data_IF_258538349942
#
_entry.id   IF_258538349942
#
_cell.length_a   1.000
_cell.length_b   1.000
_cell.length_c   1.000
_cell.angle_alpha   90.00
_cell.angle_beta   90.00
_cell.angle_gamma   90.00
#
_symmetry.space_group_name_H-M   'P 1'
#
loop_
_entity.id
_entity.type
_entity.pdbx_description
1 polymer ?
#
# COMPACT_ATOMS: atom_id res chain seq x y z
N UNK A 1 43.68 -73.33 -35.44
CA UNK A 1 43.04 -73.20 -34.65
C UNK A 1 42.09 -72.25 -34.94
N UNK A 2 40.65 -72.25 -34.66
CA UNK A 2 39.98 -71.29 -35.87
C UNK A 2 39.71 -70.01 -34.74
N UNK A 3 39.60 -68.89 -35.58
CA UNK A 3 39.52 -67.70 -34.56
C UNK A 3 38.30 -67.52 -34.25
N UNK A 4 37.95 -67.32 -33.03
CA UNK A 4 36.24 -67.12 -32.26
C UNK A 4 36.51 -65.11 -32.71
N UNK A 5 35.13 -65.30 -33.83
CA UNK A 5 34.81 -64.29 -34.35
C UNK A 5 32.95 -63.49 -34.03
N UNK A 6 32.64 -64.11 -32.66
CA UNK A 6 31.43 -64.04 -31.83
C UNK A 6 31.37 -63.21 -30.77
N UNK A 7 32.54 -62.78 -30.07
CA UNK A 7 32.63 -62.21 -28.77
C UNK A 7 32.20 -61.09 -28.62
N UNK A 8 32.07 -59.99 -29.59
CA UNK A 8 32.30 -58.68 -29.16
C UNK A 8 30.54 -57.67 -29.55
N UNK A 9 29.95 -58.51 -30.11
CA UNK A 9 28.97 -57.89 -30.37
C UNK A 9 27.76 -57.72 -29.61
N UNK A 10 27.51 -59.06 -28.66
CA UNK A 10 26.84 -59.53 -28.03
C UNK A 10 26.85 -58.52 -26.24
N UNK A 11 28.54 -58.49 -26.52
CA UNK A 11 28.40 -57.37 -25.10
C UNK A 11 28.22 -56.50 -25.45
N UNK A 12 28.66 -55.30 -26.52
CA UNK A 12 28.43 -54.47 -27.15
C UNK A 12 26.64 -53.60 -26.87
N UNK A 13 25.68 -55.38 -27.49
CA UNK A 13 24.57 -54.85 -27.45
C UNK A 13 24.25 -54.76 -26.05
N UNK A 14 24.40 -55.49 -24.76
CA UNK A 14 24.30 -55.78 -23.59
C UNK A 14 24.41 -54.12 -22.74
N UNK A 15 25.61 -53.99 -23.35
CA UNK A 15 26.29 -52.68 -22.42
C UNK A 15 24.92 -51.15 -23.09
N UNK A 16 25.26 -51.29 -24.47
CA UNK A 16 23.73 -50.33 -25.08
C UNK A 16 22.32 -50.17 -24.27
N UNK A 17 22.20 -51.31 -24.21
CA UNK A 17 20.74 -51.56 -23.65
C UNK A 17 20.74 -51.19 -22.29
N UNK A 18 21.33 -51.75 -21.81
CA UNK A 18 21.66 -51.46 -19.71
C UNK A 18 22.20 -50.09 -20.17
N UNK A 19 22.79 -49.03 -20.62
CA UNK A 19 22.59 -47.58 -20.20
C UNK A 19 21.49 -47.00 -21.32
N UNK A 20 20.77 -47.40 -21.49
CA UNK A 20 18.78 -47.17 -22.46
C UNK A 20 18.33 -47.60 -21.43
N UNK A 21 18.35 -48.13 -20.58
CA UNK A 21 17.50 -48.74 -19.20
C UNK A 21 18.02 -47.40 -17.97
N UNK A 22 19.50 -47.51 -17.90
CA UNK A 22 19.48 -46.35 -17.08
C UNK A 22 19.41 -45.22 -17.11
N UNK A 23 19.20 -44.56 -18.41
CA UNK A 23 18.87 -43.24 -18.84
C UNK A 23 17.57 -43.13 -18.93
N UNK A 24 16.53 -44.06 -19.27
CA UNK A 24 15.28 -44.05 -19.09
C UNK A 24 14.71 -43.69 -17.46
N UNK A 25 15.46 -44.49 -16.70
CA UNK A 25 14.95 -44.73 -15.12
C UNK A 25 15.76 -43.18 -14.68
N UNK A 26 16.81 -42.65 -14.86
CA UNK A 26 17.12 -41.40 -14.32
C UNK A 26 15.87 -40.10 -15.02
N UNK A 27 15.69 -40.50 -16.63
CA UNK A 27 14.55 -39.66 -16.65
C UNK A 27 13.13 -39.44 -16.20
N UNK A 28 13.08 -40.95 -15.76
CA UNK A 28 11.57 -41.52 -15.27
C UNK A 28 11.86 -40.84 -13.99
N UNK A 29 12.86 -41.12 -13.25
CA UNK A 29 12.88 -40.04 -11.69
C UNK A 29 13.24 -38.46 -11.93
N UNK A 30 13.28 -38.29 -12.46
CA UNK A 30 13.62 -36.75 -12.73
C UNK A 30 12.45 -36.30 -13.18
N UNK A 31 11.23 -36.50 -14.23
CA UNK A 31 10.05 -36.43 -14.06
C UNK A 31 9.31 -36.58 -12.83
N UNK A 32 9.63 -37.94 -12.25
CA UNK A 32 8.70 -38.29 -11.11
C UNK A 32 9.40 -36.90 -9.81
N UNK A 33 9.93 -36.51 -9.48
CA UNK A 33 10.91 -35.41 -8.83
C UNK A 33 10.44 -34.30 -9.69
N UNK A 34 10.23 -33.78 -10.44
CA UNK A 34 9.67 -32.90 -10.32
C UNK A 34 7.92 -32.71 -10.71
N UNK A 35 7.28 -33.99 -11.03
CA UNK A 35 5.78 -34.38 -10.71
C UNK A 35 5.60 -34.15 -8.99
N UNK A 36 6.47 -34.72 -8.49
CA UNK A 36 6.26 -34.57 -6.73
C UNK A 36 6.60 -33.09 -5.85
N UNK A 37 7.62 -32.30 -7.35
CA UNK A 37 7.81 -30.60 -6.63
C UNK A 37 6.49 -29.97 -6.83
N UNK A 38 5.91 -30.33 -7.69
CA UNK A 38 4.95 -29.85 -8.84
C UNK A 38 3.68 -29.88 -7.65
N UNK A 39 3.52 -31.12 -7.07
CA UNK A 39 2.63 -31.77 -6.51
C UNK A 39 2.76 -31.19 -4.86
N UNK A 40 3.85 -30.72 -4.24
CA UNK A 40 4.53 -30.19 -3.01
C UNK A 40 3.71 -28.64 -3.35
N UNK A 41 4.37 -27.68 -3.99
CA UNK A 41 3.84 -26.67 -4.57
C UNK A 41 2.15 -26.24 -4.33
N UNK A 42 1.72 -27.85 -5.18
CA UNK A 42 -0.03 -27.74 -5.00
C UNK A 42 -0.33 -27.75 -3.98
N UNK A 43 0.25 -28.46 -2.59
CA UNK A 43 -0.05 -28.44 -1.22
C UNK A 43 -0.07 -27.25 -0.02
N UNK A 44 0.21 -26.44 -0.62
CA UNK A 44 0.35 -25.18 0.16
C UNK A 44 -0.91 -25.16 1.31
N UNK A 45 -0.83 -25.59 2.41
CA UNK A 45 -2.51 -25.56 3.25
C UNK A 45 -3.39 -24.62 2.82
N UNK A 46 -4.28 -24.55 2.83
CA UNK A 46 -5.28 -23.52 2.82
C UNK A 46 -5.07 -22.79 4.43
N UNK A 47 -4.91 -21.47 4.30
CA UNK A 47 -4.58 -20.49 4.85
C UNK A 47 -5.86 -20.36 5.82
N UNK A 48 -6.20 -20.55 7.27
CA UNK A 48 -7.05 -20.33 8.25
C UNK A 48 -7.30 -19.60 8.68
N UNK A 49 -8.60 -18.45 8.76
CA UNK A 49 -8.63 -17.82 9.48
C UNK A 49 -8.74 -17.32 10.81
N UNK A 50 -7.94 -16.78 11.62
CA UNK A 50 -7.93 -16.48 13.02
C UNK A 50 -8.15 -15.16 13.32
N UNK A 51 -9.48 -15.23 13.70
CA UNK A 51 -10.42 -14.11 14.13
C UNK A 51 -10.09 -13.27 15.58
N UNK A 52 -9.85 -12.04 15.37
CA UNK A 52 -9.07 -11.54 16.34
C UNK A 52 -10.41 -10.57 17.40
N UNK A 53 -11.10 -11.07 18.15
CA UNK A 53 -12.46 -10.86 18.63
C UNK A 53 -12.09 -9.58 19.31
N UNK A 54 -10.93 -9.48 19.92
CA UNK A 54 -11.16 -8.02 20.60
C UNK A 54 -11.49 -6.63 19.30
N UNK A 55 -10.53 -7.02 18.29
CA UNK A 55 -10.93 -6.25 16.77
C UNK A 55 -12.24 -6.12 16.67
N UNK A 56 -12.80 -7.26 16.28
CA UNK A 56 -14.28 -7.23 16.05
C UNK A 56 -15.26 -6.49 16.81
N UNK A 57 -15.36 -6.55 17.80
CA UNK A 57 -15.91 -6.14 19.22
C UNK A 57 -15.67 -4.29 19.59
N UNK A 58 -14.70 -4.40 18.97
CA UNK A 58 -13.95 -2.63 18.97
C UNK A 58 -14.67 -2.13 17.55
N UNK A 59 -14.70 -2.69 16.57
CA UNK A 59 -14.73 -2.00 15.13
C UNK A 59 -16.84 -2.09 15.47
N UNK A 60 -17.16 -3.27 15.71
CA UNK A 60 -18.71 -3.12 16.11
C UNK A 60 -19.07 -1.35 16.88
N UNK A 61 -18.11 -1.25 17.77
CA UNK A 61 -18.74 -0.39 18.78
C UNK A 61 -18.47 1.05 17.78
N UNK A 62 -17.34 0.61 17.35
CA UNK A 62 -16.82 2.19 16.48
C UNK A 62 -17.95 2.47 15.28
N UNK A 63 -18.30 1.73 14.68
CA UNK A 63 -19.29 1.82 13.31
C UNK A 63 -20.38 2.24 13.85
N UNK A 64 -21.59 1.49 15.07
CA UNK A 64 -22.15 2.12 15.41
C UNK A 64 -22.44 3.15 16.35
N UNK A 65 -21.24 3.35 17.23
CA UNK A 65 -21.01 4.48 17.72
C UNK A 65 -20.61 5.73 17.01
N UNK A 66 -20.50 5.53 15.67
CA UNK A 66 -20.29 6.83 14.53
C UNK A 66 -21.71 6.93 13.86
N UNK A 67 -22.87 6.01 14.01
CA UNK A 67 -23.89 5.99 13.37
C UNK A 67 -24.54 7.15 14.11
N UNK A 68 -24.53 6.76 15.55
CA UNK A 68 -25.04 7.69 16.59
C UNK A 68 -24.42 9.05 16.43
N UNK A 69 -23.45 9.10 16.16
CA UNK A 69 -22.74 10.58 16.35
C UNK A 69 -22.93 11.45 14.88
N UNK A 70 -23.45 10.72 13.74
CA UNK A 70 -23.85 11.07 12.45
C UNK A 70 -25.45 11.22 13.07
N UNK A 71 -26.20 10.92 13.53
CA UNK A 71 -27.34 11.81 14.38
C UNK A 71 -27.19 12.59 14.88
N UNK A 72 -26.49 12.41 16.25
CA UNK A 72 -26.38 13.71 17.00
C UNK A 72 -25.66 15.04 15.92
N UNK A 73 -24.43 15.13 14.90
CA UNK A 73 -24.13 15.67 14.36
C UNK A 73 -25.05 16.81 13.50
N UNK A 74 -26.20 15.76 12.88
CA UNK A 74 -27.48 16.93 12.42
C UNK A 74 -28.14 16.96 13.55
N UNK A 75 -28.58 16.45 14.06
CA UNK A 75 -29.80 16.78 14.86
C UNK A 75 -29.86 17.80 16.47
N UNK A 76 -28.44 17.48 16.96
CA UNK A 76 -28.10 18.24 18.05
C UNK A 76 -26.97 18.82 18.33
N UNK A 77 -25.92 18.42 17.81
CA UNK A 77 -24.71 18.95 17.69
C UNK A 77 -24.41 20.38 17.83
N UNK A 78 -23.77 21.46 17.97
CA UNK A 78 -23.79 22.75 18.29
C UNK A 78 -22.81 22.62 16.59
N UNK A 79 -22.99 24.07 16.00
CA UNK A 79 -22.51 24.10 14.46
C UNK A 79 -20.83 24.08 14.83
N UNK A 80 -20.12 24.70 15.88
CA UNK A 80 -18.87 24.38 15.90
C UNK A 80 -18.32 23.02 16.33
N UNK A 81 -19.21 21.80 16.60
CA UNK A 81 -18.73 20.84 16.54
C UNK A 81 -18.71 20.23 14.96
N UNK A 82 -19.44 20.85 14.61
CA UNK A 82 -20.02 20.01 13.54
C UNK A 82 -18.50 20.31 12.32
N UNK A 83 -18.44 21.84 12.60
CA UNK A 83 -16.68 22.25 11.43
C UNK A 83 -15.53 21.90 12.67
N UNK A 84 -15.68 21.41 13.98
CA UNK A 84 -14.15 21.35 14.36
C UNK A 84 -14.41 19.58 13.59
N UNK A 85 -15.37 18.53 13.59
CA UNK A 85 -15.03 16.98 13.06
C UNK A 85 -14.72 17.32 11.90
N UNK A 86 -14.98 18.80 10.90
CA UNK A 86 -14.09 18.57 9.73
C UNK A 86 -13.07 18.68 9.74
N UNK A 87 -12.22 19.98 10.72
CA UNK A 87 -10.98 20.61 10.42
C UNK A 87 -10.06 19.40 11.60
N UNK A 88 -10.18 18.78 11.97
CA UNK A 88 -9.96 17.70 12.44
C UNK A 88 -9.89 16.22 11.38
N UNK A 89 -11.09 16.30 10.82
CA UNK A 89 -10.58 14.82 9.26
C UNK A 89 -9.64 15.58 8.34
N UNK A 90 -9.49 16.86 8.28
CA UNK A 90 -9.18 17.25 6.77
C UNK A 90 -7.26 17.12 7.54
N UNK A 91 -7.01 17.15 8.65
CA UNK A 91 -6.10 17.18 9.33
C UNK A 91 -5.40 16.07 9.38
N UNK A 92 -6.23 14.93 9.95
CA UNK A 92 -5.82 13.44 9.96
C UNK A 92 -5.69 12.83 8.75
N UNK A 93 -6.35 13.10 7.68
CA UNK A 93 -6.20 13.06 6.35
C UNK A 93 -4.73 13.46 5.53
N UNK A 94 -4.12 14.58 6.09
CA UNK A 94 -2.81 14.87 5.55
C UNK A 94 -1.67 14.25 6.39
N UNK A 95 -2.24 13.88 7.57
CA UNK A 95 -1.31 12.93 8.05
C UNK A 95 -0.98 11.88 7.68
N UNK A 96 -2.05 11.33 7.69
CA UNK A 96 -1.74 9.66 6.68
C UNK A 96 -1.23 9.90 5.15
N UNK A 97 -1.85 11.08 4.30
CA UNK A 97 -1.68 11.07 2.62
C UNK A 97 -0.25 11.69 2.46
N UNK A 98 0.08 12.95 3.54
CA UNK A 98 1.59 13.85 3.47
C UNK A 98 2.53 13.11 3.73
N UNK A 99 1.95 12.78 4.85
CA UNK A 99 3.02 12.33 5.68
C UNK A 99 3.12 10.50 5.69
N UNK A 100 2.88 9.85 6.47
CA UNK A 100 2.53 7.86 6.51
C UNK A 100 3.16 7.71 4.89
N UNK A 101 2.31 8.44 4.21
CA UNK A 101 1.94 7.82 2.71
C UNK A 101 3.51 8.17 1.77
N UNK A 102 3.29 9.27 1.33
CA UNK A 102 3.95 9.88 0.31
C UNK A 102 5.54 10.17 0.93
N UNK A 103 5.43 10.93 2.52
CA UNK A 103 6.72 10.88 2.80
C UNK A 103 7.81 9.91 3.72
N UNK A 104 6.80 9.30 4.04
CA UNK A 104 7.66 7.77 5.00
C UNK A 104 7.53 6.87 4.51
N UNK A 105 6.61 6.34 3.26
CA UNK A 105 6.23 5.16 2.73
C UNK A 105 7.22 4.98 1.58
N UNK A 106 6.99 6.05 0.63
CA UNK A 106 7.42 6.32 -0.39
C UNK A 106 8.90 7.17 -0.65
N UNK A 107 9.15 7.81 0.62
CA UNK A 107 10.25 8.88 0.20
C UNK A 107 10.29 9.59 -0.91
N UNK A 108 9.02 10.47 -1.47
CA UNK A 108 8.74 11.08 -2.48
C UNK A 108 9.49 12.36 -2.53
N UNK A 109 9.52 12.96 -1.06
CA UNK A 109 10.15 14.32 -1.12
C UNK A 109 10.30 14.17 0.62
N UNK A 110 11.42 15.37 0.57
CA UNK A 110 12.41 15.51 2.20
C UNK A 110 11.76 16.48 2.91
N UNK A 111 11.33 16.59 4.27
CA UNK A 111 10.99 17.44 4.95
C UNK A 111 11.73 17.52 6.16
N UNK A 112 11.83 19.37 6.34
CA UNK A 112 12.63 19.71 8.06
C UNK A 112 12.05 18.80 8.52
N UNK A 113 12.70 18.98 10.30
CA UNK A 113 12.23 18.65 11.66
C UNK A 113 10.74 19.22 11.93
N UNK A 114 10.80 20.50 12.06
CA UNK A 114 9.22 21.08 12.30
C UNK A 114 8.35 20.25 11.16
N UNK A 115 8.08 20.14 10.50
CA UNK A 115 7.62 19.42 8.96
C UNK A 115 7.09 18.19 9.47
N UNK A 116 8.32 17.77 9.73
CA UNK A 116 8.32 15.85 10.00
C UNK A 116 7.43 16.01 11.74
N UNK A 117 7.40 16.66 12.87
CA UNK A 117 6.64 16.68 13.83
C UNK A 117 5.44 17.11 13.57
N UNK A 118 5.07 18.14 12.92
CA UNK A 118 3.36 18.39 12.62
C UNK A 118 2.59 16.96 12.31
N UNK A 119 3.51 16.56 10.60
CA UNK A 119 3.00 15.50 10.28
C UNK A 119 2.75 14.40 10.99
N UNK A 120 3.52 14.01 12.03
CA UNK A 120 3.59 13.00 12.86
C UNK A 120 2.22 12.96 13.94
N UNK A 121 2.14 14.14 14.38
CA UNK A 121 1.24 14.83 15.46
C UNK A 121 -0.36 14.33 14.44
N UNK A 122 -0.41 14.86 13.35
CA UNK A 122 -1.56 14.30 12.46
C UNK A 122 -1.63 13.56 12.01
N UNK A 123 -0.43 12.35 11.85
CA UNK A 123 -0.83 10.54 11.71
C UNK A 123 -0.98 10.47 12.92
N UNK A 124 -0.95 10.87 14.07
CA UNK A 124 -1.47 10.23 15.28
C UNK A 124 -2.77 10.29 15.64
N UNK A 125 -3.36 11.67 15.14
CA UNK A 125 -4.45 11.79 15.34
C UNK A 125 -5.55 10.38 14.38
N UNK A 126 -5.13 10.15 13.41
CA UNK A 126 -5.64 9.19 12.51
C UNK A 126 -5.37 8.04 13.30
N UNK A 127 -4.91 7.45 14.11
CA UNK A 127 -4.86 6.53 14.89
C UNK A 127 -4.39 5.19 13.78
N UNK A 128 -4.07 5.23 12.79
CA UNK A 128 -4.38 3.95 12.21
C UNK A 128 -2.48 3.12 12.22
N UNK A 129 -2.62 2.96 13.38
CA UNK A 129 -1.16 2.81 13.97
C UNK A 129 -0.02 3.65 14.04
N UNK A 130 1.14 3.36 14.73
CA UNK A 130 2.43 4.24 14.60
C UNK A 130 2.97 4.34 13.20
N UNK A 131 3.62 5.57 12.52
CA UNK A 131 4.34 5.50 11.40
C UNK A 131 5.25 4.35 11.30
N UNK A 132 5.78 3.54 11.69
CA UNK A 132 6.96 2.49 11.55
C UNK A 132 6.25 1.42 11.20
N UNK A 133 5.15 0.69 11.77
CA UNK A 133 3.95 0.00 11.37
C UNK A 133 3.27 0.17 9.94
N UNK A 134 2.75 1.18 10.10
CA UNK A 134 1.77 1.47 8.88
C UNK A 134 2.76 1.61 7.32
N UNK A 135 3.78 2.03 7.84
CA UNK A 135 4.49 1.69 6.61
C UNK A 135 5.53 0.91 6.09
N UNK A 136 6.03 -0.15 7.21
CA UNK A 136 5.89 -1.49 6.62
C UNK A 136 5.31 -1.89 6.29
N UNK A 137 3.97 -1.94 6.48
CA UNK A 137 2.71 -2.51 6.05
C UNK A 137 2.19 -2.39 4.43
N UNK A 138 2.42 -0.75 4.09
CA UNK A 138 2.49 -0.11 3.00
C UNK A 138 3.27 -0.49 2.28
N UNK A 139 4.98 -0.54 2.48
CA UNK A 139 5.84 -0.80 1.73
C UNK A 139 5.66 -1.98 0.87
N UNK A 140 5.28 -3.65 2.47
CA UNK A 140 4.72 -4.67 1.94
C UNK A 140 3.43 -5.05 0.72
N UNK A 141 2.87 -4.10 1.10
CA UNK A 141 1.61 -4.11 0.11
C UNK A 141 2.14 -3.66 -1.32
N UNK A 142 2.66 -2.65 -1.50
CA UNK A 142 3.50 -2.39 -2.76
C UNK A 142 3.91 -3.79 -3.68
N UNK A 143 5.15 -3.91 -2.73
CA UNK A 143 6.59 -4.95 -3.14
C UNK A 143 5.38 -6.10 -3.68
N UNK A 144 4.05 -6.44 -2.80
CA UNK A 144 3.40 -7.75 -3.05
C UNK A 144 2.59 -7.54 -3.16
N UNK A 145 1.96 -6.96 -4.00
CA UNK A 145 0.47 -6.60 -3.92
C UNK A 145 -0.47 -7.68 -4.88
N UNK A 146 -1.16 -8.11 -4.34
CA UNK A 146 -2.30 -9.17 -4.83
C UNK A 146 -2.11 -10.86 -4.63
N UNK A 147 -0.62 -10.58 -4.01
CA UNK A 147 0.01 -11.86 -2.83
C UNK A 147 -0.60 -11.95 -1.62
N UNK A 148 -0.63 -13.39 -1.36
CA UNK A 148 -0.28 -14.03 0.26
C UNK A 148 0.62 -12.76 1.32
N UNK A 149 1.49 -12.04 0.87
CA UNK A 149 2.00 -11.18 1.13
C UNK A 149 1.73 -10.02 2.01
N UNK A 150 0.71 -9.52 1.14
CA UNK A 150 0.14 -8.59 0.78
C UNK A 150 -1.08 -8.13 1.98
N UNK A 151 -0.65 -7.21 3.07
CA UNK A 151 -1.78 -7.50 3.90
C UNK A 151 -2.99 -7.28 3.64
N UNK A 152 -3.86 -6.53 2.68
CA UNK A 152 -4.94 -6.46 2.34
C UNK A 152 -5.34 -6.85 1.11
N UNK A 153 -4.77 -7.71 0.55
CA UNK A 153 -5.10 -8.19 -0.89
C UNK A 153 -6.59 -8.52 -1.48
N UNK A 154 -6.08 -8.26 -2.40
CA UNK A 154 -7.87 -7.61 -2.95
C UNK A 154 -8.51 -8.77 -3.33
N UNK A 155 -7.68 -9.81 -3.85
CA UNK A 155 -7.92 -11.06 -4.44
C UNK A 155 -8.83 -11.66 -3.39
N UNK A 156 -8.62 -11.58 -1.93
CA UNK A 156 -9.73 -11.77 -0.85
C UNK A 156 -10.93 -11.02 -0.38
N UNK A 157 -11.05 -10.68 -1.59
CA UNK A 157 -12.65 -9.82 -1.87
C UNK A 157 -12.84 -8.05 -1.03
N UNK A 158 -13.78 -7.54 -1.72
CA UNK A 158 -13.95 -5.82 -1.17
C UNK A 158 -14.11 -6.07 0.37
N UNK A 159 -14.69 -6.82 1.11
CA UNK A 159 -14.69 -6.74 2.64
C UNK A 159 -13.35 -7.12 3.17
N UNK A 160 -12.11 -7.93 2.77
CA UNK A 160 -11.12 -8.21 3.33
C UNK A 160 -10.29 -7.40 2.97
N UNK A 161 -10.12 -6.70 1.72
CA UNK A 161 -9.35 -5.34 1.79
C UNK A 161 -9.63 -4.12 2.49
N UNK A 162 -10.56 -3.98 2.72
CA UNK A 162 -11.61 -2.82 3.27
C UNK A 162 -10.87 -3.11 4.58
N UNK A 163 -11.56 -3.59 5.33
CA UNK A 163 -11.60 -4.09 7.09
C UNK A 163 -11.52 -5.37 7.70
N UNK A 164 -11.14 -6.48 6.70
CA UNK A 164 -11.61 -7.85 7.21
C UNK A 164 -9.71 -8.26 7.43
N UNK A 165 -9.10 -7.44 6.80
CA UNK A 165 -7.81 -7.83 7.35
C UNK A 165 -7.40 -7.40 8.43
N UNK A 166 -8.18 -6.78 9.18
CA UNK A 166 -7.84 -6.05 10.65
C UNK A 166 -8.64 -6.80 11.54
N UNK A 167 -9.03 -7.75 11.08
CA UNK A 167 -10.04 -8.69 12.03
C UNK A 167 -9.77 -9.84 12.23
N UNK A 168 -8.56 -10.16 11.32
CA UNK A 168 -7.85 -11.35 11.50
C UNK A 168 -6.54 -11.64 11.43
N UNK A 169 -5.97 -12.46 11.94
CA UNK A 169 -4.67 -12.69 12.51
C UNK A 169 -3.72 -12.41 10.46
N UNK A 170 -2.64 -11.78 10.70
CA UNK A 170 -1.73 -11.45 9.43
C UNK A 170 -1.34 -12.69 8.75
N UNK A 171 -2.01 -13.23 7.14
CA UNK A 171 -0.80 -13.99 6.73
C UNK A 171 0.62 -13.80 6.94
N UNK A 172 1.06 -15.61 7.25
CA UNK A 172 2.58 -15.93 7.42
C UNK A 172 3.75 -14.33 6.51
N UNK A 173 3.13 -15.00 5.33
CA UNK A 173 3.74 -14.67 4.13
C UNK A 173 3.79 -13.06 4.26
N UNK A 174 3.02 -12.42 4.99
CA UNK A 174 2.83 -10.58 5.39
C UNK A 174 3.99 -10.52 5.96
N UNK A 175 4.71 -11.44 7.10
CA UNK A 175 5.29 -11.23 8.17
C UNK A 175 6.85 -11.79 7.68
N UNK A 176 6.60 -12.95 7.00
CA UNK A 176 8.03 -13.49 6.26
C UNK A 176 8.56 -12.13 5.67
N UNK A 177 7.66 -11.84 4.18
CA UNK A 177 8.10 -10.80 3.45
C UNK A 177 8.44 -9.49 3.86
N UNK A 178 7.73 -9.00 5.08
CA UNK A 178 7.47 -7.82 5.85
C UNK A 178 8.87 -7.68 6.30
N UNK A 179 9.82 -8.39 6.49
CA UNK A 179 11.04 -8.72 6.86
C UNK A 179 12.46 -8.35 6.44
N UNK A 180 11.78 -8.87 4.95
CA UNK A 180 12.65 -8.39 3.59
C UNK A 180 12.64 -6.45 3.35
N UNK A 181 11.71 -6.09 3.92
CA UNK A 181 11.77 -4.46 3.58
C UNK A 181 12.39 -4.06 4.16
N UNK A 182 13.52 -2.86 3.77
CA UNK A 182 14.09 -1.64 4.19
C UNK A 182 13.40 -0.81 5.24
N UNK A 183 13.62 -1.04 6.35
CA UNK A 183 12.90 -0.13 7.10
C UNK A 183 14.30 1.32 7.78
N UNK A 184 15.00 0.98 7.76
CA UNK A 184 16.62 1.92 8.21
C UNK A 184 16.16 3.05 8.28
N UNK A 185 15.78 3.34 7.19
CA UNK A 185 15.61 5.05 7.32
C UNK A 185 14.72 5.21 8.25
N UNK A 186 13.66 4.41 8.33
CA UNK A 186 12.83 4.83 9.84
C UNK A 186 13.33 4.87 10.88
N UNK A 187 14.25 3.69 11.22
CA UNK A 187 14.90 3.49 12.21
C UNK A 187 15.93 4.65 12.50
N UNK A 188 16.25 5.44 11.91
CA UNK A 188 17.22 6.35 11.67
C UNK A 188 16.18 7.88 12.16
N UNK A 189 15.16 7.79 11.79
CA UNK A 189 14.28 8.74 12.02
C UNK A 189 13.96 9.42 13.57
N UNK A 190 14.76 10.62 14.61
CA UNK A 190 13.96 10.28 16.12
C UNK A 190 12.79 10.64 15.69
N UNK A 191 11.80 11.54 15.18
CA UNK A 191 10.52 11.48 14.97
C UNK A 191 9.53 10.46 15.29
N UNK A 192 9.59 9.61 13.99
CA UNK A 192 9.29 8.23 13.97
C UNK A 192 9.15 7.77 15.32
N UNK A 193 10.71 7.06 15.60
CA UNK A 193 11.05 6.53 17.06
C UNK A 193 10.22 6.96 18.24
N UNK A 194 10.37 8.30 18.58
CA UNK A 194 9.10 8.65 19.32
C UNK A 194 8.05 8.59 19.43
N UNK A 195 7.53 8.67 18.17
CA UNK A 195 5.97 8.69 18.04
C UNK A 195 5.79 6.90 18.46
N UNK A 196 6.65 5.80 17.94
CA UNK A 196 6.30 4.55 18.31
C UNK A 196 6.72 4.15 19.76
N UNK A 197 7.47 4.82 20.64
CA UNK A 197 7.80 4.66 21.68
C UNK A 197 6.38 4.93 22.19
N UNK A 198 6.08 6.20 22.00
CA UNK A 198 4.56 6.81 23.04
C UNK A 198 3.30 6.49 22.41
N UNK A 199 2.89 5.65 20.95
CA UNK A 199 1.92 5.55 20.99
C UNK A 199 0.59 5.25 21.24
N UNK A 200 1.08 4.42 22.56
CA UNK A 200 -0.25 4.05 23.68
C UNK A 200 -0.93 5.11 23.30
N UNK A 201 0.50 6.08 24.45
CA UNK A 201 -0.21 7.44 25.92
C UNK A 201 -0.67 8.23 24.63
N UNK A 202 0.11 8.80 23.43
CA UNK A 202 -0.68 9.09 22.62
C UNK A 202 -2.25 9.53 21.57
N UNK A 203 -2.90 8.30 22.19
CA UNK A 203 -4.43 8.03 22.16
C UNK A 203 -5.09 9.18 22.49
N UNK A 204 -4.43 9.90 23.52
CA UNK A 204 -5.45 11.27 23.49
C UNK A 204 -5.18 12.14 22.48
N UNK A 205 -4.36 12.48 21.01
CA UNK A 205 -4.34 12.92 20.24
C UNK A 205 -5.77 12.38 19.06
N UNK A 206 -5.95 11.30 19.09
CA UNK A 206 -7.33 11.05 18.51
C UNK A 206 -8.83 11.42 19.10
N UNK A 207 -8.80 10.86 20.06
CA UNK A 207 -9.94 10.33 21.36
C UNK A 207 -10.33 11.77 22.11
N UNK A 208 -9.44 12.18 23.41
CA UNK A 208 -9.58 12.55 24.41
C UNK A 208 -9.35 14.48 24.25
N UNK A 209 -8.63 14.25 23.07
CA UNK A 209 -8.23 16.11 22.66
C UNK A 209 -9.32 16.81 22.10
N UNK A 210 -9.86 15.67 20.77
CA UNK A 210 -10.72 16.23 19.65
C UNK A 210 -12.29 16.06 20.65
N UNK A 211 -12.20 15.91 21.74
CA UNK A 211 -13.99 15.37 22.41
C UNK A 211 -13.43 16.94 23.65
N UNK A 212 -12.96 16.93 24.44
CA UNK A 212 -12.47 18.32 24.95
C UNK A 212 -12.43 19.21 24.66
N UNK A 213 -12.04 19.71 23.32
CA UNK A 213 -12.03 20.77 22.63
C UNK A 213 -13.36 21.46 23.05
N UNK A 214 -14.55 20.62 21.84
CA UNK A 214 -15.55 21.09 22.28
C UNK A 214 -16.07 21.44 23.47
N UNK A 215 -15.83 20.73 24.50
CA UNK A 215 -16.35 20.86 25.88
C UNK A 215 -15.77 21.62 26.36
N UNK A 216 -14.88 22.00 26.18
CA UNK A 216 -14.34 23.84 26.78
C UNK A 216 -14.67 24.75 26.12
N UNK A 217 -14.34 24.65 25.03
CA UNK A 217 -14.23 25.82 23.99
C UNK A 217 -15.84 26.59 23.66
N UNK A 218 -17.05 25.78 24.08
CA UNK A 218 -18.11 26.04 23.06
C UNK A 218 -18.89 25.21 23.84
N UNK A 219 -18.51 24.75 25.19
CA UNK A 219 -19.53 23.87 26.47
C UNK A 219 -20.33 22.74 25.68
N UNK A 220 -19.68 22.07 24.78
CA UNK A 220 -20.75 20.94 23.94
C UNK A 220 -20.95 19.88 24.89
N UNK A 221 -22.50 18.91 25.18
CA UNK A 221 -22.30 18.40 26.34
C UNK A 221 -21.16 17.17 25.73
N UNK A 222 -20.32 16.48 26.64
CA UNK A 222 -19.60 15.59 26.93
C UNK A 222 -19.77 14.27 25.83
N UNK A 223 -21.26 13.85 25.65
CA UNK A 223 -21.49 12.56 24.99
C UNK A 223 -21.85 13.01 23.15
N UNK A 224 -22.35 14.13 23.14
CA UNK A 224 -22.07 14.49 21.57
C UNK A 224 -20.67 14.80 21.33
N UNK A 225 -20.07 15.15 22.22
CA UNK A 225 -18.05 15.11 21.59
C UNK A 225 -17.57 14.37 21.50
N UNK A 226 -17.70 12.96 22.58
CA UNK A 226 -17.18 12.30 21.94
C UNK A 226 -17.41 11.18 20.91
N UNK A 227 -19.51 10.94 20.97
CA UNK A 227 -19.97 10.33 19.50
C UNK A 227 -19.32 11.41 18.06
N UNK A 228 -19.50 12.69 18.35
CA UNK A 228 -18.60 13.23 17.03
C UNK A 228 -17.40 12.92 16.80
N UNK A 229 -16.42 12.63 18.15
CA UNK A 229 -14.90 12.11 17.64
C UNK A 229 -15.23 10.60 17.04
N UNK A 230 -16.22 9.83 17.16
CA UNK A 230 -16.04 8.40 17.29
C UNK A 230 -16.53 8.52 15.45
N UNK A 231 -17.47 9.62 15.04
CA UNK A 231 -17.76 9.38 13.84
C UNK A 231 -17.08 9.81 13.00
N UNK A 232 -15.87 11.21 13.13
CA UNK A 232 -14.86 11.41 12.50
C UNK A 232 -13.95 10.65 12.21
N UNK A 233 -13.67 9.53 13.76
CA UNK A 233 -12.46 8.34 13.54
C UNK A 233 -13.14 7.42 12.11
N UNK A 234 -14.17 7.35 12.34
CA UNK A 234 -14.87 6.35 11.41
C UNK A 234 -14.93 6.32 10.22
N UNK A 235 -15.55 7.97 9.73
CA UNK A 235 -15.39 8.26 8.79
C UNK A 235 -13.78 8.21 7.82
N UNK A 236 -12.81 8.73 8.76
CA UNK A 236 -11.58 8.65 7.79
C UNK A 236 -11.04 7.41 8.14
N UNK A 237 -11.24 6.59 8.55
CA UNK A 237 -11.01 4.62 8.58
C UNK A 237 -11.42 4.67 7.14
N UNK A 238 -12.79 4.62 7.02
CA UNK A 238 -13.59 4.00 5.56
C UNK A 238 -12.80 4.74 4.41
N UNK A 239 -12.50 5.73 4.56
CA UNK A 239 -12.16 6.80 3.46
C UNK A 239 -10.58 6.02 3.08
N UNK A 240 -9.45 6.09 4.05
CA UNK A 240 -8.69 5.49 4.20
C UNK A 240 -8.89 4.01 3.22
N UNK A 241 -9.61 2.64 3.81
CA UNK A 241 -10.41 1.81 3.65
C UNK A 241 -10.48 1.51 2.49
N UNK A 242 -11.26 2.45 1.73
CA UNK A 242 -11.69 2.93 0.12
C UNK A 242 -10.72 2.93 -0.79
N UNK A 243 -8.84 3.14 -0.40
CA UNK A 243 -7.94 3.68 -1.27
C UNK A 243 -7.11 1.70 -1.39
N UNK A 244 -7.59 0.85 -0.33
CA UNK A 244 -7.42 -0.57 -0.73
C UNK A 244 -8.27 -1.43 -1.33
N UNK A 245 -9.68 -0.61 -0.96
CA UNK A 245 -10.47 -1.69 -1.43
C UNK A 245 -11.42 -1.08 -2.81
N UNK A 246 -11.85 -0.28 -3.04
CA UNK A 246 -12.41 0.23 -4.00
C UNK A 246 -11.76 0.68 -4.55
N UNK A 247 -10.48 1.13 -4.62
CA UNK A 247 -9.38 1.89 -5.76
C UNK A 247 -8.65 0.68 -6.63
N UNK A 248 -8.58 -0.72 -5.86
CA UNK A 248 -8.14 -1.64 -6.35
C UNK A 248 -8.97 -3.05 -7.29
N UNK A 249 -10.42 -2.25 -7.21
CA UNK A 249 -11.24 -3.29 -7.82
C UNK A 249 -12.20 -2.24 -8.96
N UNK A 250 -12.40 -0.83 -8.48
CA UNK A 250 -13.59 -0.26 -9.30
C UNK A 250 -12.87 0.85 -10.17
N UNK A 251 -12.98 1.59 -11.25
CA UNK A 251 -11.90 2.44 -12.19
C UNK A 251 -10.90 2.25 -13.35
N UNK A 252 -10.25 2.94 -13.62
CA UNK A 252 -9.89 3.14 -15.17
C UNK A 252 -8.44 2.43 -14.52
N UNK A 253 -7.91 2.05 -15.79
CA UNK A 253 -6.40 1.52 -15.61
C UNK A 253 -5.34 2.43 -16.64
N UNK A 254 -5.40 3.47 -16.69
CA UNK A 254 -4.66 4.32 -18.06
C UNK A 254 -3.03 4.27 -18.47
N UNK A 255 -2.44 3.82 -16.85
CA UNK A 255 -1.16 3.65 -16.97
C UNK A 255 -0.54 2.18 -16.82
N UNK A 256 -1.09 1.01 -16.50
CA UNK A 256 -1.17 0.02 -16.44
C UNK A 256 -2.02 -1.11 -16.07
N UNK A 257 -2.69 -1.65 -16.96
CA UNK A 257 -4.05 -2.56 -16.81
C UNK A 257 -3.72 -4.00 -16.63
N UNK A 258 -2.44 -4.15 -16.34
CA UNK A 258 -2.04 -5.27 -15.84
C UNK A 258 -1.74 -5.23 -14.54
N UNK A 259 -1.52 -4.08 -13.92
CA UNK A 259 -2.27 -3.43 -12.17
C UNK A 259 -3.74 -4.26 -11.58
N UNK A 260 -3.82 -4.49 -10.55
CA UNK A 260 -5.00 -4.13 -9.89
C UNK A 260 -5.66 -2.79 -9.76
N UNK A 261 -4.53 -2.18 -9.17
CA UNK A 261 -4.80 -1.08 -8.59
C UNK A 261 -5.53 -0.08 -10.09
N UNK A 262 -6.66 0.99 -9.72
CA UNK A 262 -7.29 1.53 -10.40
C UNK A 262 -7.29 2.84 -10.11
N UNK A 263 -7.89 4.29 -11.14
CA UNK A 263 -7.76 5.29 -10.71
C UNK A 263 -9.00 5.45 -10.53
N UNK A 264 -10.26 5.88 -9.59
CA UNK A 264 -11.25 6.28 -9.08
C UNK A 264 -10.99 8.07 -8.49
N UNK A 265 -12.29 9.05 -9.24
CA UNK A 265 -12.03 9.79 -9.03
C UNK A 265 -13.10 10.36 -7.75
N UNK A 266 -13.90 9.04 -7.44
CA UNK A 266 -14.93 9.18 -5.72
C UNK A 266 -13.95 9.35 -4.62
N UNK A 267 -12.63 7.93 -4.91
CA UNK A 267 -11.91 7.77 -3.97
C UNK A 267 -10.76 8.66 -3.74
N UNK A 268 -10.28 9.50 -4.76
CA UNK A 268 -9.59 11.10 -4.97
C UNK A 268 -10.06 11.79 -4.13
N UNK A 269 -11.44 12.10 -4.44
CA UNK A 269 -12.07 13.55 -3.26
C UNK A 269 -12.09 13.02 -1.97
N UNK A 270 -12.32 11.85 -1.74
CA UNK A 270 -12.64 11.24 -0.33
C UNK A 270 -11.13 11.15 0.44
N UNK A 271 -10.50 10.78 -0.20
CA UNK A 271 -8.63 10.20 0.37
C UNK A 271 -7.92 11.48 -0.48
N UNK A 272 -8.23 12.82 -0.42
CA UNK A 272 -7.53 14.13 -0.36
C UNK A 272 -6.12 13.90 -1.53
N UNK A 273 -6.37 13.32 -2.75
CA UNK A 273 -5.74 12.55 -3.76
C UNK A 273 -5.37 11.27 -4.10
N UNK A 274 -5.62 10.67 -3.12
CA UNK A 274 -4.75 9.20 -2.83
C UNK A 274 -6.05 8.18 -3.84
N UNK A 275 -6.83 8.72 -4.91
CA UNK A 275 -7.92 7.74 -5.59
C UNK A 275 -7.07 7.61 -6.73
N UNK A 276 -5.86 8.02 -7.03
CA UNK A 276 -4.93 7.82 -8.52
C UNK A 276 -4.42 6.69 -8.46
N UNK A 277 -4.85 5.61 -8.23
CA UNK A 277 -4.24 4.40 -7.27
C UNK A 277 -3.61 3.61 -8.41
N UNK A 278 -3.90 3.64 -9.92
CA UNK A 278 -3.46 2.72 -10.75
C UNK A 278 -1.81 4.13 -11.12
N UNK A 279 -1.52 5.20 -11.04
CA UNK A 279 -0.67 5.97 -10.87
C UNK A 279 0.15 6.11 -10.17
N UNK A 280 -0.46 6.15 -8.81
CA UNK A 280 0.56 5.69 -7.86
C UNK A 280 1.02 4.42 -7.69
N UNK A 281 0.86 3.20 -8.19
CA UNK A 281 1.29 2.09 -8.13
C UNK A 281 2.00 1.88 -8.97
N UNK A 282 2.10 2.56 -10.01
CA UNK A 282 3.32 2.53 -11.40
C UNK A 282 4.35 3.38 -11.40
N UNK A 283 3.85 4.59 -10.28
CA UNK A 283 5.19 5.54 -9.96
C UNK A 283 4.82 5.91 -8.34
N UNK A 284 5.69 5.39 -7.76
CA UNK A 284 5.36 5.33 -6.25
C UNK A 284 6.25 6.19 -5.87
N UNK A 285 7.05 6.46 -6.41
CA UNK A 285 7.86 7.52 -5.86
C UNK A 285 7.77 8.82 -6.40
N UNK A 286 6.55 9.02 -7.17
CA UNK A 286 5.88 10.71 -7.56
C UNK A 286 5.08 11.17 -6.22
N UNK A 287 5.78 12.21 -5.82
CA UNK A 287 5.45 13.03 -4.58
C UNK A 287 3.64 13.61 -4.66
N UNK A 288 3.68 13.74 -6.09
CA UNK A 288 1.86 13.97 -6.60
C UNK A 288 1.00 12.70 -6.07
N UNK A 289 1.55 11.60 -6.03
CA UNK A 289 0.76 10.36 -6.45
C UNK A 289 -0.52 10.54 -7.50
N UNK A 290 -0.10 11.24 -8.69
CA UNK A 290 -0.98 11.67 -9.48
C UNK A 290 -0.53 12.53 -10.99
N UNK A 291 -1.16 12.18 -11.89
CA UNK A 291 -0.43 12.37 -13.04
C UNK A 291 -0.97 14.03 -13.21
N UNK A 292 -2.41 14.50 -12.48
CA UNK A 292 -2.91 15.82 -12.61
C UNK A 292 -2.54 16.60 -11.69
N UNK A 293 -2.26 18.13 -11.88
CA UNK A 293 -1.44 19.16 -11.08
C UNK A 293 -3.05 20.02 -10.97
N UNK A 294 -4.01 19.77 -10.88
CA UNK A 294 -4.69 21.03 -10.25
C UNK A 294 -5.27 20.57 -9.32
N UNK A 295 -5.15 21.33 -7.90
CA UNK A 295 -5.24 20.50 -6.47
C UNK A 295 -6.64 20.38 -5.88
N UNK A 296 -7.76 20.45 -7.08
CA UNK A 296 -8.87 20.56 -7.32
C UNK A 296 -9.18 18.43 -6.53
N UNK A 297 -8.25 17.91 -7.00
CA UNK A 297 -8.79 16.45 -6.74
C UNK A 297 -7.51 16.07 -5.94
N UNK A 298 -6.74 16.71 -5.10
CA UNK A 298 -5.42 16.71 -4.70
C UNK A 298 -4.84 17.74 -3.80
N UNK A 299 -5.54 17.72 -2.70
CA UNK A 299 -5.33 18.72 -2.06
C UNK A 299 -3.99 18.58 -0.86
N UNK A 300 -3.71 16.98 -0.73
CA UNK A 300 -2.21 16.70 -0.38
C UNK A 300 -1.00 17.34 -0.72
N UNK A 301 -1.20 17.60 -2.31
CA UNK A 301 -0.28 18.09 -3.14
C UNK A 301 -0.39 19.32 -2.87
N UNK A 302 -0.99 19.78 -3.25
CA UNK A 302 -1.05 21.42 -2.43
C UNK A 302 -0.74 21.89 -0.95
N UNK A 303 -0.72 21.19 0.01
CA UNK A 303 -0.31 21.17 1.31
C UNK A 303 0.99 20.82 1.06
N UNK A 304 1.58 20.36 0.73
CA UNK A 304 3.27 19.81 0.20
C UNK A 304 3.74 20.90 -0.45
N UNK A 305 3.16 21.57 -1.62
CA UNK A 305 3.26 22.60 -2.61
C UNK A 305 3.55 23.64 -1.24
N UNK A 306 2.50 24.16 -0.52
CA UNK A 306 2.73 24.95 0.45
C UNK A 306 4.20 24.90 1.61
N UNK A 307 4.53 23.71 2.09
CA UNK A 307 5.42 23.95 2.77
C UNK A 307 7.11 23.75 1.72
N UNK A 308 6.95 23.43 0.82
CA UNK A 308 7.74 23.54 -0.33
C UNK A 308 8.10 25.05 -0.12
N UNK A 309 7.36 25.96 -0.70
CA UNK A 309 7.51 27.59 -0.87
C UNK A 309 7.82 27.77 0.69
N UNK A 310 7.13 27.10 1.77
CA UNK A 310 8.12 27.61 3.21
C UNK A 310 9.54 27.67 3.33
N UNK A 311 10.04 26.76 2.72
CA UNK A 311 10.82 25.82 2.30
C UNK A 311 11.24 25.01 3.46
N UNK A 312 10.52 23.98 3.65
CA UNK A 312 10.35 23.21 5.06
C UNK A 312 9.74 22.05 4.21
N UNK A 313 9.79 21.59 2.91
CA UNK A 313 9.70 20.72 1.98
C UNK A 313 10.54 20.81 1.13
N UNK A 314 11.35 19.29 0.15
CA UNK A 314 12.64 19.73 -0.84
C UNK A 314 12.71 18.46 -1.43
N UNK A 315 13.57 18.15 -2.07
CA UNK A 315 13.89 16.81 -3.11
C UNK A 315 12.49 16.61 -3.61
N UNK A 316 11.31 17.17 -3.83
CA UNK A 316 10.28 16.44 -4.34
C UNK A 316 10.42 15.90 -5.77
N UNK A 317 10.58 14.13 -5.88
CA UNK A 317 10.46 13.50 -6.48
C UNK A 317 8.98 13.64 -7.52
N UNK A 318 9.47 13.66 -8.98
CA UNK A 318 8.34 13.79 -10.01
C UNK A 318 8.72 13.33 -11.20
N UNK A 319 7.60 12.15 -12.27
CA UNK A 319 7.86 12.02 -12.99
C UNK A 319 7.40 12.68 -14.28
N UNK A 320 8.79 12.45 -15.54
CA UNK A 320 8.07 13.14 -16.62
C UNK A 320 7.19 12.76 -16.95
N UNK A 321 6.47 13.76 -17.61
CA UNK A 321 5.74 13.08 -18.87
C UNK A 321 5.57 12.35 -19.99
N UNK A 322 7.12 12.64 -20.67
CA UNK A 322 7.79 11.43 -21.34
C UNK A 322 7.73 10.08 -20.60
N UNK A 323 8.06 9.63 -19.54
CA UNK A 323 8.01 8.09 -18.85
C UNK A 323 6.21 7.66 -19.03
N UNK A 324 5.64 8.34 -18.05
CA UNK A 324 4.15 8.26 -18.07
C UNK A 324 3.72 8.04 -19.14
N UNK A 325 3.57 8.93 -21.09
CA UNK A 325 3.38 8.71 -22.25
C UNK A 325 3.69 6.91 -22.37
N UNK A 326 5.05 6.70 -22.55
CA UNK A 326 6.13 5.60 -22.62
C UNK A 326 5.24 4.47 -21.75
N UNK A 327 5.22 4.22 -20.53
CA UNK A 327 4.26 3.38 -19.69
C UNK A 327 3.01 2.81 -20.06
N UNK A 328 2.35 4.24 -20.46
CA UNK A 328 0.88 4.20 -20.54
C UNK A 328 0.68 3.85 -22.47
N UNK A 329 1.66 3.97 -23.06
CA UNK A 329 1.67 3.09 -24.57
C UNK A 329 2.23 1.62 -24.41
N UNK A 330 2.63 1.37 -23.51
CA UNK A 330 2.94 0.45 -23.75
C UNK A 330 1.98 -0.58 -22.72
N UNK A 331 1.60 -0.06 -21.75
CA UNK A 331 0.79 -1.10 -20.73
C UNK A 331 -0.44 -0.21 -20.17
N UNK A 332 -0.86 0.62 -20.57
CA UNK A 332 -1.71 1.25 -20.19
C UNK A 332 -3.37 0.91 -21.27
N UNK A 333 -4.89 1.08 -20.40
CA UNK A 333 -5.95 0.48 -20.85
C UNK A 333 -6.52 1.18 -22.15
N UNK A 334 -5.89 1.84 -22.33
CA UNK A 334 -6.57 3.19 -23.63
C UNK A 334 -7.34 4.05 -23.17
N UNK A 335 -7.75 4.32 -21.78
CA UNK A 335 -8.96 5.37 -21.24
C UNK A 335 -8.49 6.58 -21.58
N UNK A 336 -6.92 7.08 -21.74
CA UNK A 336 -6.81 8.38 -21.17
C UNK A 336 -5.75 8.38 -22.69
N UNK A 337 -4.86 7.67 -22.84
CA UNK A 337 -3.72 7.52 -23.67
C UNK A 337 -4.08 6.57 -24.91
N UNK A 338 -3.75 6.75 -26.23
CA UNK A 338 -4.37 5.73 -27.24
C UNK A 338 -3.47 5.06 -27.10
N UNK A 339 -3.76 3.61 -27.04
CA UNK A 339 -2.82 2.64 -27.52
C UNK A 339 -2.36 2.49 -29.15
N UNK A 340 -1.03 2.37 -29.52
CA UNK A 340 -0.39 2.94 -30.18
C UNK A 340 0.07 1.40 -30.54
N UNK A 341 0.54 0.32 -29.49
CA UNK A 341 1.00 -0.83 -30.09
C UNK A 341 0.28 -1.99 -29.47
N UNK A 342 -0.53 -2.92 -29.63
CA UNK A 342 -1.37 -3.84 -29.74
C UNK A 342 -0.89 -5.13 -29.53
N UNK A 343 0.63 -5.66 -29.23
CA UNK A 343 1.24 -6.60 -29.43
C UNK A 343 1.68 -7.26 -28.58
N UNK A 344 1.97 -6.92 -27.29
CA UNK A 344 2.97 -7.57 -26.00
C UNK A 344 1.71 -8.09 -25.46
N UNK A 345 1.94 -8.96 -25.42
CA UNK A 345 0.78 -10.17 -23.90
C UNK A 345 2.11 -9.83 -22.91
N UNK A 346 2.07 -9.30 -21.91
CA UNK A 346 3.29 -8.92 -20.85
C UNK A 346 2.34 -9.67 -19.82
N UNK A 347 2.76 -11.03 -19.79
CA UNK A 347 2.31 -11.58 -18.18
C UNK A 347 2.44 -10.52 -16.99
N UNK A 348 1.42 -10.53 -16.10
CA UNK A 348 1.98 -9.78 -14.59
C UNK A 348 3.00 -10.39 -13.97
N UNK A 349 4.28 -10.11 -14.21
CA UNK A 349 5.52 -10.55 -13.23
C UNK A 349 5.55 -9.36 -12.33
N UNK A 350 5.81 -10.21 -11.00
CA UNK A 350 6.26 -9.02 -9.48
C UNK A 350 7.54 -8.81 -9.68
N UNK A 351 8.35 -9.55 -10.84
CA UNK A 351 9.76 -8.86 -11.28
C UNK A 351 9.54 -7.17 -11.15
N UNK A 352 10.25 -6.58 -10.72
CA UNK A 352 10.46 -5.26 -10.81
C UNK A 352 9.54 -4.25 -9.84
N UNK A 353 8.70 -5.02 -9.42
CA UNK A 353 7.70 -4.03 -8.48
C UNK A 353 8.89 -3.42 -7.10
N UNK A 354 8.15 -2.50 -7.25
CA UNK A 354 9.16 -1.46 -5.92
C UNK A 354 7.92 -0.50 -4.72
N UNK A 355 8.41 -0.30 -3.64
CA UNK A 355 8.33 -0.17 -2.65
C UNK A 355 7.92 1.93 -2.92
N UNK A 356 9.25 2.52 -3.35
CA UNK A 356 9.07 3.65 -3.54
C UNK A 356 10.61 4.22 -3.71
N UNK A 357 10.83 5.67 -3.53
CA UNK A 357 11.80 5.87 -4.00
C UNK A 357 13.41 5.53 -3.27
N UNK A 358 14.58 4.86 -3.72
CA UNK A 358 15.41 4.15 -2.98
C UNK A 358 15.27 2.92 -2.69
N UNK A 359 14.21 1.78 -2.93
CA UNK A 359 13.80 0.40 -3.22
C UNK A 359 15.13 -0.02 -3.76
N UNK A 360 15.56 -0.83 -4.05
CA UNK A 360 17.22 -1.62 -4.26
C UNK A 360 16.62 -2.13 -5.49
N UNK A 361 15.58 -2.79 -6.28
CA UNK A 361 14.44 -3.18 -7.32
C UNK A 361 14.69 -1.80 -8.59
N UNK A 362 14.61 -0.62 -7.50
CA UNK A 362 14.29 0.60 -8.17
C UNK A 362 15.20 0.58 -10.19
N UNK A 363 14.61 0.93 -11.35
CA UNK A 363 15.46 0.63 -12.09
C UNK A 363 16.53 1.68 -12.37
N UNK A 364 17.83 1.99 -12.87
CA UNK A 364 18.52 3.22 -13.09
C UNK A 364 18.20 3.93 -14.00
N UNK A 365 17.31 3.94 -14.92
CA UNK A 365 16.42 4.53 -15.76
C UNK A 365 15.46 5.39 -15.46
N UNK A 366 14.33 4.50 -14.15
CA UNK A 366 13.98 5.18 -13.87
C UNK A 366 14.51 6.56 -12.67
N UNK A 367 15.09 6.10 -12.03
CA UNK A 367 16.62 6.87 -11.25
C UNK A 367 16.54 8.68 -12.07
N UNK A 368 17.12 8.75 -13.19
CA UNK A 368 18.04 9.05 -14.35
C UNK A 368 17.00 10.18 -15.03
N UNK A 369 15.46 9.89 -15.21
CA UNK A 369 15.01 10.27 -15.99
C UNK A 369 13.66 11.23 -14.92
N UNK A 370 13.79 10.79 -13.80
CA UNK A 370 13.06 11.54 -12.98
C UNK A 370 13.43 13.24 -12.26
N UNK A 371 12.58 13.42 -12.58
CA UNK A 371 13.18 14.86 -12.28
C UNK A 371 12.71 15.29 -10.31
N UNK A 372 13.51 16.03 -9.78
CA UNK A 372 13.48 16.43 -8.82
C UNK A 372 13.23 17.77 -8.61
N UNK A 373 12.68 18.40 -8.10
CA UNK A 373 12.13 19.94 -7.48
C UNK A 373 12.24 20.39 -6.27
N UNK A 374 12.76 21.85 -6.41
CA UNK A 374 13.78 22.05 -4.77
C UNK A 374 14.85 21.13 -4.63
N UNK A 375 15.42 21.21 -5.43
CA UNK A 375 16.63 20.33 -4.77
C UNK A 375 17.52 21.26 -3.26
N UNK A 376 17.51 20.49 -2.04
CA UNK A 376 18.22 20.85 -1.15
C UNK A 376 19.33 20.86 -0.73
N UNK A 377 20.24 22.30 -0.72
CA UNK A 377 21.72 22.43 -1.12
C UNK A 377 22.50 21.29 -0.08
#
# INVERSE_FOLDING_TARGET
MAPNTFGNLATLFLKTSQQDVSQKKAAEKTVTQKLSTQKVQNMKPKYQWIIVWQNMIAFIYLHLGALYGLYILIEAAKFYTFLWVIVVGVFTGIGITAGAHRLWAHRTYKAKWPMRVILMLLQTTAYQNNIYVWVRDHRVHHKFVDTDADPHNVKRGFFFSHMGWLLVRKHPDVINKGATIDMSDLEKDPVVIWQRRHYKILIILCFLLPTWIPCYFWNEKPIYAWYSTLFRYTVSLNLTWLVNSAAHIWGIKPYDNTISPTNNLSVSIGAFGEGWHNYHHVFPWDYKAAELGNYRTNFTTAFIDFFTWIGWAYDLKTVTHSMIKKRADRMGDGSKYARTNVHDEHHHSHEGVIWGWGDIDMELEDIQEAEIINKGD
#
